data_IF_722637091345
#
_entry.id   IF_722637091345
#
_cell.length_a   1.000
_cell.length_b   1.000
_cell.length_c   1.000
_cell.angle_alpha   90.00
_cell.angle_beta   90.00
_cell.angle_gamma   90.00
#
_symmetry.space_group_name_H-M   'P 1'
#
loop_
_entity.id
_entity.type
_entity.pdbx_description
1 polymer ?
#
# COMPACT_ATOMS: atom_id res chain seq x y z
N UNK A 1 29.56 8.56 -28.25
CA UNK A 1 30.64 9.67 -27.85
C UNK A 1 31.17 10.31 -29.53
N UNK A 2 29.77 11.14 -30.09
CA UNK A 2 30.31 11.59 -31.20
C UNK A 2 32.25 11.89 -31.24
N UNK A 3 32.47 11.81 -32.21
CA UNK A 3 33.96 12.23 -32.38
C UNK A 3 34.47 13.45 -33.07
N UNK A 4 34.74 14.32 -31.56
CA UNK A 4 34.49 16.06 -31.84
C UNK A 4 36.16 16.04 -32.76
N UNK A 5 36.14 17.16 -33.62
CA UNK A 5 37.05 17.46 -34.57
C UNK A 5 37.41 18.96 -34.29
N UNK A 6 37.03 19.32 -33.74
CA UNK A 6 38.01 20.62 -33.10
C UNK A 6 37.35 20.68 -31.59
N UNK A 7 38.55 22.21 -30.96
CA UNK A 7 37.96 22.22 -29.21
C UNK A 7 36.33 22.52 -29.17
N UNK A 8 36.26 23.54 -30.81
CA UNK A 8 34.74 24.14 -30.79
C UNK A 8 33.77 23.02 -30.62
N UNK A 9 34.27 22.08 -31.24
CA UNK A 9 32.49 21.25 -31.44
C UNK A 9 32.91 20.16 -30.43
N UNK A 10 34.22 20.28 -29.60
CA UNK A 10 34.29 19.86 -28.21
C UNK A 10 33.00 20.32 -27.31
N UNK A 11 33.15 21.52 -27.29
CA UNK A 11 32.74 22.29 -26.66
C UNK A 11 31.38 22.28 -26.74
N UNK A 12 30.64 22.58 -27.81
CA UNK A 12 29.31 22.09 -28.39
C UNK A 12 28.60 20.75 -27.94
N UNK A 13 29.08 19.68 -27.91
CA UNK A 13 28.89 18.42 -27.74
C UNK A 13 28.78 17.90 -26.30
N UNK A 14 29.98 19.29 -25.25
CA UNK A 14 29.80 18.72 -23.69
C UNK A 14 28.65 19.77 -23.51
N UNK A 15 28.46 20.80 -24.03
CA UNK A 15 27.00 21.99 -23.84
C UNK A 15 25.98 21.11 -23.95
N UNK A 16 25.88 20.48 -25.08
CA UNK A 16 24.41 19.61 -25.73
C UNK A 16 24.14 18.08 -24.76
N UNK A 17 25.60 17.80 -24.31
CA UNK A 17 25.12 16.89 -22.87
C UNK A 17 25.04 17.48 -21.44
N UNK A 18 25.62 18.69 -21.47
CA UNK A 18 25.44 19.03 -20.57
C UNK A 18 23.49 19.69 -19.90
N UNK A 19 23.23 20.02 -21.11
CA UNK A 19 21.59 20.48 -21.45
C UNK A 19 20.43 19.05 -21.24
N UNK A 20 21.09 18.00 -22.07
CA UNK A 20 20.40 16.82 -21.98
C UNK A 20 20.54 16.18 -20.64
N UNK A 21 21.44 15.86 -19.96
CA UNK A 21 21.64 15.65 -18.42
C UNK A 21 21.01 16.75 -17.67
N UNK A 22 20.93 18.02 -17.27
CA UNK A 22 20.10 18.81 -17.04
C UNK A 22 18.42 18.96 -17.11
N UNK A 23 17.82 18.26 -17.58
CA UNK A 23 16.71 18.26 -18.46
C UNK A 23 15.94 16.57 -17.89
N UNK A 24 16.86 16.07 -17.97
CA UNK A 24 17.15 14.50 -17.50
C UNK A 24 16.78 14.15 -15.79
N UNK A 25 17.55 15.39 -15.32
CA UNK A 25 17.38 15.50 -13.99
C UNK A 25 16.49 16.53 -13.31
N UNK A 26 15.94 17.15 -14.43
CA UNK A 26 14.34 18.18 -14.16
C UNK A 26 13.30 16.79 -14.10
N UNK A 27 13.43 16.14 -15.16
CA UNK A 27 12.09 15.07 -15.19
C UNK A 27 12.70 14.17 -14.19
N UNK A 28 13.55 13.41 -13.70
CA UNK A 28 13.30 12.87 -12.53
C UNK A 28 13.30 13.29 -11.43
N UNK A 29 13.20 14.75 -10.99
CA UNK A 29 12.62 15.28 -9.86
C UNK A 29 11.10 15.33 -10.33
N UNK A 30 10.50 15.84 -11.20
CA UNK A 30 9.21 15.64 -11.48
C UNK A 30 8.46 14.02 -11.13
N UNK A 31 9.47 13.24 -11.66
CA UNK A 31 8.66 11.68 -11.94
C UNK A 31 8.68 11.13 -9.74
N UNK A 32 9.81 11.85 -9.08
CA UNK A 32 9.82 11.67 -8.11
C UNK A 32 8.64 12.06 -6.97
N UNK A 33 8.31 13.21 -7.65
CA UNK A 33 7.10 14.19 -6.96
C UNK A 33 5.93 13.33 -7.40
N UNK A 34 5.52 13.19 -8.83
CA UNK A 34 4.21 12.45 -8.62
C UNK A 34 4.06 11.05 -8.01
N UNK A 35 5.65 10.06 -8.38
CA UNK A 35 5.46 8.33 -7.14
C UNK A 35 4.90 8.59 -6.03
N UNK A 36 5.81 9.92 -5.14
CA UNK A 36 5.49 10.43 -3.62
C UNK A 36 3.98 11.18 -3.69
N UNK A 37 3.59 11.61 -4.35
CA UNK A 37 1.49 12.12 -4.47
C UNK A 37 1.32 10.99 -4.63
N UNK A 38 1.61 9.54 -5.16
CA UNK A 38 0.57 8.34 -5.43
C UNK A 38 1.10 6.93 -4.36
N UNK A 39 2.18 7.44 -3.68
CA UNK A 39 2.64 6.53 -2.42
C UNK A 39 1.56 7.09 -1.23
N UNK A 40 1.44 8.33 -1.34
CA UNK A 40 0.99 9.15 -0.02
C UNK A 40 -0.67 9.14 -0.32
N UNK A 41 -1.44 8.79 -1.76
CA UNK A 41 -2.68 8.19 -1.96
C UNK A 41 -3.07 6.64 -1.39
N UNK A 42 -1.85 6.27 -2.18
CA UNK A 42 -2.12 4.28 -1.66
C UNK A 42 -1.87 4.13 -0.32
N UNK A 43 -1.09 5.19 0.68
CA UNK A 43 -1.07 5.14 2.28
C UNK A 43 -2.64 5.42 2.82
N UNK A 44 -2.81 6.56 2.73
CA UNK A 44 -4.32 6.92 2.68
C UNK A 44 -5.18 6.64 2.16
N UNK A 45 -5.47 5.99 1.32
CA UNK A 45 -6.54 4.83 0.88
C UNK A 45 -6.76 3.43 1.59
N UNK A 46 -5.29 2.91 1.99
CA UNK A 46 -5.25 2.00 2.78
C UNK A 46 -5.36 1.84 4.57
N UNK A 47 -5.51 3.27 4.81
CA UNK A 47 -5.69 3.69 6.10
C UNK A 47 -3.98 3.42 6.76
N UNK A 48 -3.49 3.66 6.25
CA UNK A 48 -1.86 3.93 6.29
C UNK A 48 -1.06 4.99 7.43
N UNK A 49 -0.44 5.37 8.21
CA UNK A 49 0.55 6.04 8.64
C UNK A 49 1.08 6.69 7.16
N UNK A 50 1.77 8.11 7.59
CA UNK A 50 2.54 8.59 6.02
C UNK A 50 3.84 7.39 6.20
N UNK A 51 4.25 6.83 7.07
CA UNK A 51 5.73 5.73 7.31
C UNK A 51 5.11 4.78 6.52
N UNK A 52 3.91 4.28 6.18
CA UNK A 52 3.58 3.30 5.58
C UNK A 52 3.38 1.77 6.74
N UNK A 53 3.09 2.50 8.23
CA UNK A 53 2.60 1.71 9.47
C UNK A 53 0.90 1.52 9.45
N UNK A 54 0.83 0.05 9.78
CA UNK A 54 -0.09 0.24 9.98
C UNK A 54 -0.61 0.39 12.10
N UNK A 55 -1.49 1.17 11.95
CA UNK A 55 -2.01 1.68 13.63
C UNK A 55 -3.25 0.24 13.98
N UNK A 56 -3.21 -0.05 14.57
CA UNK A 56 -4.35 -1.11 15.24
C UNK A 56 -5.15 0.44 16.16
N UNK A 57 -6.65 0.24 16.37
CA UNK A 57 -7.49 1.06 16.48
C UNK A 57 -7.59 0.02 18.34
N UNK A 58 -7.25 0.83 19.20
CA UNK A 58 -7.03 0.23 20.15
C UNK A 58 -8.78 0.17 21.31
N UNK A 59 -9.79 0.77 19.97
CA UNK A 59 -11.41 0.79 20.47
C UNK A 59 -12.26 -0.70 19.89
N UNK A 60 -11.31 -1.47 18.89
CA UNK A 60 -11.68 -2.35 18.65
C UNK A 60 -11.64 -3.63 19.35
N UNK A 61 -13.23 -4.58 19.17
CA UNK A 61 -12.74 -6.13 19.55
C UNK A 61 -11.16 -7.10 19.67
N UNK A 62 -11.26 -6.97 17.86
CA UNK A 62 -10.62 -8.12 17.35
C UNK A 62 -9.07 -7.55 16.98
N UNK A 63 -9.47 -5.93 16.57
CA UNK A 63 -7.84 -5.59 15.95
C UNK A 63 -6.91 -4.96 16.66
N UNK A 64 -7.04 -4.53 18.25
CA UNK A 64 -6.03 -4.03 18.71
C UNK A 64 -4.79 -4.59 19.39
N UNK A 65 -4.42 -6.03 19.12
CA UNK A 65 -3.22 -6.30 18.73
C UNK A 65 -2.33 -6.69 17.23
N UNK A 66 -2.95 -6.14 16.46
CA UNK A 66 -2.85 -6.50 14.97
C UNK A 66 -1.81 -5.51 14.44
N UNK A 67 -0.62 -5.87 13.96
CA UNK A 67 0.10 -5.21 13.58
C UNK A 67 0.52 -5.23 11.67
N UNK A 68 -0.84 -5.41 10.76
CA UNK A 68 -0.30 -5.25 9.23
C UNK A 68 -2.05 -5.22 8.89
N UNK A 69 -2.30 -4.61 8.20
CA UNK A 69 -3.60 -5.07 7.03
C UNK A 69 -3.93 -6.75 6.92
N UNK A 70 -3.27 -7.36 6.50
CA UNK A 70 -3.15 -8.57 6.65
C UNK A 70 -3.45 -9.23 7.80
N UNK A 71 -2.72 -8.80 9.05
CA UNK A 71 -3.14 -9.53 10.11
C UNK A 71 -4.97 -8.99 10.78
N UNK A 72 -5.15 -8.50 10.29
CA UNK A 72 -6.45 -7.20 10.36
C UNK A 72 -7.80 -8.11 9.56
N UNK A 73 -7.21 -8.54 8.52
CA UNK A 73 -7.68 -9.26 7.17
C UNK A 73 -8.38 -10.56 8.38
N UNK A 74 -7.13 -11.35 9.01
CA UNK A 74 -7.15 -12.82 9.04
C UNK A 74 -7.80 -13.14 10.65
N UNK A 75 -7.84 -11.38 11.16
CA UNK A 75 -8.37 -11.60 12.71
C UNK A 75 -9.98 -11.15 12.72
N UNK A 76 -10.08 -10.68 11.35
CA UNK A 76 -11.69 -10.38 11.14
C UNK A 76 -12.38 -11.97 10.44
N UNK A 77 -11.62 -12.72 9.42
CA UNK A 77 -12.14 -13.56 8.46
C UNK A 77 -12.36 -14.95 10.16
N UNK A 78 -11.66 -15.10 10.95
CA UNK A 78 -11.63 -15.91 12.18
C UNK A 78 -12.30 -15.65 13.13
N UNK A 79 -12.81 -14.41 13.13
CA UNK A 79 -14.13 -14.42 14.22
C UNK A 79 -15.28 -14.09 13.07
N UNK A 80 -15.47 -13.88 12.01
CA UNK A 80 -16.60 -14.02 11.07
C UNK A 80 -16.79 -15.76 11.20
N UNK A 81 -15.86 -16.36 10.92
CA UNK A 81 -16.03 -18.02 10.78
C UNK A 81 -16.66 -18.37 12.15
N UNK A 82 -15.90 -17.82 13.68
CA UNK A 82 -16.36 -18.30 15.00
C UNK A 82 -18.08 -17.36 15.24
N UNK A 83 -18.39 -16.58 14.76
CA UNK A 83 -20.02 -16.44 14.62
C UNK A 83 -20.71 -16.98 13.71
N UNK A 84 -20.31 -17.75 12.25
CA UNK A 84 -20.95 -18.17 11.58
C UNK A 84 -21.40 -19.99 12.36
N UNK A 85 -19.99 -20.51 12.74
CA UNK A 85 -20.44 -21.52 13.62
C UNK A 85 -21.07 -21.71 14.65
N UNK A 86 -21.21 -20.85 15.52
CA UNK A 86 -22.07 -20.40 16.47
C UNK A 86 -23.15 -20.04 16.46
N UNK A 87 -23.78 -19.58 15.04
CA UNK A 87 -25.47 -19.84 14.82
C UNK A 87 -25.49 -21.26 14.12
N UNK A 88 -24.95 -21.83 13.54
CA UNK A 88 -24.78 -23.00 12.91
C UNK A 88 -25.90 -24.45 14.10
N UNK A 89 -24.55 -23.62 15.09
CA UNK A 89 -24.98 -24.62 16.47
C UNK A 89 -26.00 -24.22 17.16
N UNK A 90 -26.06 -23.05 17.21
CA UNK A 90 -27.41 -22.64 17.81
C UNK A 90 -28.70 -22.91 16.91
N UNK A 91 -28.79 -23.15 15.82
CA UNK A 91 -29.89 -23.29 14.64
C UNK A 91 -29.92 -25.03 14.80
N UNK A 92 -29.10 -25.83 14.93
CA UNK A 92 -29.02 -27.22 14.94
C UNK A 92 -29.72 -27.53 16.81
N UNK A 93 -29.20 -26.95 17.53
CA UNK A 93 -29.90 -27.04 18.78
C UNK A 93 -31.88 -26.65 18.78
N UNK A 94 -32.02 -25.40 17.93
CA UNK A 94 -33.68 -24.97 18.29
C UNK A 94 -34.40 -26.38 17.64
N UNK A 95 -33.55 -27.02 16.33
CA UNK A 95 -34.03 -27.94 15.41
C UNK A 95 -34.11 -29.41 16.45
N UNK A 96 -33.44 -29.48 17.09
CA UNK A 96 -33.18 -30.67 18.11
C UNK A 96 -34.36 -30.63 18.89
N UNK A 97 -34.22 -29.23 19.54
CA UNK A 97 -35.90 -29.01 20.85
C UNK A 97 -37.46 -29.00 20.20
N UNK A 98 -37.55 -28.86 18.99
CA UNK A 98 -38.61 -28.95 17.77
C UNK A 98 -39.00 -29.91 17.76
N UNK A 99 -38.01 -30.81 17.29
CA UNK A 99 -38.31 -32.22 17.23
C UNK A 99 -39.17 -32.94 18.75
N UNK A 100 -38.14 -32.84 19.38
CA UNK A 100 -38.54 -33.51 21.01
C UNK A 100 -39.91 -32.96 21.91
N UNK A 101 -40.92 -32.16 21.04
CA UNK A 101 -41.78 -31.52 21.36
C UNK A 101 -43.50 -32.06 20.58
#
# INVERSE_FOLDING_TARGET
ITTSTSLVVATEDLDTQIKTNTDAITTNAASNTSIQTELDATQTGAGLGTDGAYTANGSTNYLTTVTSLTSADVALDTQIKTNTDAIVTNATSNTSIQTET
#
